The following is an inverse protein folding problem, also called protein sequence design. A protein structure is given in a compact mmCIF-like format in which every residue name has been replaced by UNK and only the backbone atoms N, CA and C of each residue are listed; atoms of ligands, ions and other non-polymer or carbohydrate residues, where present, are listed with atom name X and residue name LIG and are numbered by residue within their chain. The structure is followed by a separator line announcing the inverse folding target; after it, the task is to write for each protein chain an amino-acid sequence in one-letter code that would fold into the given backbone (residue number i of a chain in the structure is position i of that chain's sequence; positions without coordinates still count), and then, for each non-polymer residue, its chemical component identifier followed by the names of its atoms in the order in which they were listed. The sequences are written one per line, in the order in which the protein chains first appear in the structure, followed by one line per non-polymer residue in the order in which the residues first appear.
data_IF_922583832398
#
_entry.id   IF_922583832398
#
_cell.length_a   1.000
_cell.length_b   1.000
_cell.length_c   1.000
_cell.angle_alpha   90.00
_cell.angle_beta   90.00
_cell.angle_gamma   90.00
#
_symmetry.space_group_name_H-M   'P 1'
#
loop_
_entity.id
_entity.type
_entity.pdbx_description
1 polymer ?
#
# COMPACT_ATOMS: atom_id res chain seq x y z
N UNK A 1 40.73 10.50 -35.32
CA UNK A 1 40.35 9.36 -34.87
C UNK A 1 40.77 9.41 -33.12
N UNK A 2 39.83 10.07 -32.79
CA UNK A 2 40.09 9.69 -31.08
C UNK A 2 38.89 10.95 -30.14
N UNK A 3 37.86 11.12 -30.45
CA UNK A 3 36.92 11.51 -29.72
C UNK A 3 35.43 10.40 -28.88
N UNK A 4 36.00 9.29 -28.47
CA UNK A 4 34.99 8.41 -28.15
C UNK A 4 35.58 8.06 -26.59
N UNK A 5 36.27 8.63 -26.19
CA UNK A 5 36.43 7.87 -24.57
C UNK A 5 36.29 8.83 -23.54
N UNK A 6 35.60 9.77 -23.33
CA UNK A 6 34.72 11.00 -22.50
C UNK A 6 33.41 10.76 -21.74
N UNK A 7 32.87 9.89 -22.91
CA UNK A 7 31.15 10.19 -22.35
C UNK A 7 30.78 8.70 -21.40
N UNK A 8 31.44 7.80 -21.41
CA UNK A 8 31.49 6.04 -20.56
C UNK A 8 31.81 6.90 -19.28
N UNK A 9 32.54 7.81 -18.97
CA UNK A 9 33.23 8.06 -17.39
C UNK A 9 32.34 9.03 -16.19
N UNK A 10 31.50 10.05 -17.60
CA UNK A 10 30.69 10.71 -16.72
C UNK A 10 29.52 10.03 -16.27
N UNK A 11 28.78 8.87 -17.16
CA UNK A 11 27.80 7.92 -16.24
C UNK A 11 28.36 7.23 -15.41
N UNK A 12 29.50 6.59 -14.86
CA UNK A 12 29.94 5.77 -13.99
C UNK A 12 29.80 6.47 -13.13
N UNK A 13 30.50 8.11 -12.86
CA UNK A 13 30.42 9.16 -12.06
C UNK A 13 29.36 9.50 -11.41
N UNK A 14 28.30 9.66 -12.15
CA UNK A 14 26.96 9.94 -11.59
C UNK A 14 26.17 8.66 -10.99
N UNK A 15 26.46 7.70 -11.06
CA UNK A 15 26.23 6.83 -10.80
C UNK A 15 26.67 6.54 -8.87
N UNK A 16 28.00 6.32 -9.47
CA UNK A 16 28.82 6.06 -8.32
C UNK A 16 28.21 7.32 -7.09
N UNK A 17 28.09 8.49 -7.63
CA UNK A 17 27.64 9.55 -5.97
C UNK A 17 26.38 9.54 -5.84
N UNK A 18 25.14 8.55 -6.40
CA UNK A 18 24.18 8.32 -5.85
C UNK A 18 24.65 7.33 -4.34
N UNK A 19 25.62 6.65 -4.42
CA UNK A 19 25.90 5.54 -3.52
C UNK A 19 26.54 6.33 -1.84
N UNK A 20 26.73 7.86 -1.90
CA UNK A 20 27.24 8.39 -0.76
C UNK A 20 26.26 9.18 -0.17
N UNK A 21 25.00 8.89 -0.35
CA UNK A 21 24.28 9.13 0.48
C UNK A 21 24.22 8.75 1.65
N UNK A 22 24.10 9.33 2.95
CA UNK A 22 24.40 9.12 4.42
C UNK A 22 22.96 8.32 4.67
N UNK A 23 23.08 6.86 4.43
CA UNK A 23 22.19 6.24 4.81
C UNK A 23 21.84 6.15 6.52
N UNK A 24 20.36 6.27 6.56
CA UNK A 24 19.87 6.39 7.90
C UNK A 24 21.15 5.37 8.82
N UNK A 25 21.02 5.75 10.23
CA UNK A 25 21.91 5.10 10.60
C UNK A 25 20.94 3.79 11.19
N UNK A 26 21.88 2.29 11.52
CA UNK A 26 21.12 1.60 12.66
C UNK A 26 20.23 1.62 13.70
N UNK A 27 19.02 1.19 13.56
CA UNK A 27 17.63 1.54 14.40
C UNK A 27 16.92 2.13 13.69
N UNK A 28 17.10 3.17 12.59
CA UNK A 28 16.13 4.03 12.70
C UNK A 28 15.12 2.89 11.40
N UNK A 29 13.49 3.35 11.71
CA UNK A 29 12.67 2.81 11.14
C UNK A 29 11.58 3.99 10.90
N UNK A 30 10.58 3.65 9.57
CA UNK A 30 9.41 4.32 9.23
C UNK A 30 8.22 3.15 9.51
N UNK A 31 7.21 3.68 9.86
CA UNK A 31 5.85 3.12 9.73
C UNK A 31 4.31 4.08 9.70
N UNK A 32 3.93 3.13 8.64
CA UNK A 32 2.62 4.05 7.96
C UNK A 32 1.39 2.92 8.72
N UNK A 33 0.65 3.28 9.60
CA UNK A 33 -0.25 2.51 10.07
C UNK A 33 -1.83 3.31 9.85
N UNK A 34 -2.89 2.27 9.00
CA UNK A 34 -4.17 3.38 8.46
C UNK A 34 -4.96 2.51 9.11
N UNK A 35 -5.83 3.16 9.64
CA UNK A 35 -6.73 2.35 10.55
C UNK A 35 -8.12 3.54 9.89
N UNK A 36 -9.26 3.08 10.72
CA UNK A 36 -10.57 4.02 10.27
C UNK A 36 -11.38 3.68 9.40
N UNK A 37 -12.61 4.36 8.77
CA UNK A 37 -13.03 4.25 7.48
C UNK A 37 -13.75 3.02 7.37
N UNK A 38 -14.50 2.72 6.42
CA UNK A 38 -15.01 0.82 6.35
C UNK A 38 -13.72 0.18 5.67
N UNK A 39 -13.48 -0.58 6.18
CA UNK A 39 -12.42 -1.68 5.80
C UNK A 39 -12.86 -3.06 6.68
N UNK A 40 -11.90 -4.16 5.67
CA UNK A 40 -12.40 -5.37 6.00
C UNK A 40 -11.30 -5.70 7.39
N UNK A 41 -10.40 -4.53 7.53
CA UNK A 41 -9.01 -4.56 8.67
C UNK A 41 -8.93 -3.35 9.74
N UNK A 42 -9.43 -3.29 11.13
CA UNK A 42 -9.13 -2.83 12.01
C UNK A 42 -7.61 -1.72 11.66
N UNK A 43 -6.95 -2.38 11.61
CA UNK A 43 -5.68 -1.41 11.05
C UNK A 43 -4.39 -2.48 9.55
N UNK A 44 -3.89 -1.51 9.08
CA UNK A 44 -3.13 -1.87 7.72
C UNK A 44 -1.95 -1.69 8.61
N UNK A 45 -0.38 -2.06 8.61
CA UNK A 45 0.68 -1.19 8.73
C UNK A 45 1.54 -1.69 7.56
N UNK A 46 2.21 -1.06 7.33
CA UNK A 46 3.71 -0.70 6.28
C UNK A 46 4.81 -0.08 7.48
N UNK A 47 5.89 -0.91 7.15
CA UNK A 47 7.24 -0.62 8.46
C UNK A 47 8.49 -1.33 6.89
N UNK A 48 9.45 0.15 7.42
CA UNK A 48 10.41 0.10 6.89
C UNK A 48 11.53 0.38 7.91
N UNK A 49 12.50 -0.91 8.69
CA UNK A 49 13.12 -0.88 9.48
C UNK A 49 14.56 -1.36 9.21
N UNK A 50 15.92 -0.49 9.73
CA UNK A 50 17.53 -0.45 9.44
C UNK A 50 17.79 -1.46 10.24
N UNK A 51 18.57 -2.27 9.83
CA UNK A 51 19.25 -3.00 10.53
C UNK A 51 20.71 -3.08 9.99
N UNK A 52 21.70 -2.36 10.32
CA UNK A 52 23.17 -2.60 9.92
C UNK A 52 22.82 -2.05 7.58
N UNK A 53 23.49 -3.25 7.42
CA UNK A 53 23.36 -3.17 6.22
C UNK A 53 21.64 -3.76 5.04
N UNK A 54 21.21 -4.26 6.11
CA UNK A 54 20.01 -4.92 6.06
C UNK A 54 18.73 -4.09 6.22
N UNK A 55 17.83 -3.39 5.29
CA UNK A 55 16.38 -3.42 5.31
C UNK A 55 15.36 -5.02 5.88
N UNK A 56 14.03 -4.37 6.57
CA UNK A 56 13.44 -5.08 7.03
C UNK A 56 11.85 -4.65 6.80
N UNK A 57 11.26 -5.03 5.72
CA UNK A 57 10.17 -4.95 5.38
C UNK A 57 8.92 -5.65 5.74
N UNK A 58 8.31 -5.03 6.61
CA UNK A 58 6.95 -5.73 7.06
C UNK A 58 5.53 -4.97 6.72
N UNK A 59 4.52 -5.90 5.99
CA UNK A 59 3.36 -5.63 5.99
C UNK A 59 2.46 -6.64 7.33
N UNK A 60 1.59 -5.51 7.48
CA UNK A 60 0.17 -6.61 8.31
C UNK A 60 -0.90 -5.69 8.85
N UNK A 61 -1.88 -6.78 8.96
CA UNK A 61 -3.08 -6.42 8.67
C UNK A 61 -3.99 -7.12 10.39
N UNK A 62 -4.54 -6.28 10.66
CA UNK A 62 -5.54 -6.67 11.87
C UNK A 62 -7.08 -7.00 11.33
N UNK A 63 -7.94 -8.44 10.94
CA UNK A 63 -9.06 -8.07 10.29
C UNK A 63 -9.45 -7.44 11.56
N UNK A 64 -11.10 -7.20 11.44
CA UNK A 64 -12.29 -7.38 12.43
C UNK A 64 -12.97 -8.75 12.56
N UNK A 65 -12.78 -9.34 11.49
CA UNK A 65 -13.31 -10.95 11.83
C UNK A 65 -12.55 -11.98 12.33
N UNK A 66 -11.40 -12.44 11.87
CA UNK A 66 -10.12 -12.95 12.78
C UNK A 66 -9.41 -12.52 13.76
N UNK A 67 -9.38 -12.80 14.85
CA UNK A 67 -8.71 -12.36 16.09
C UNK A 67 -7.47 -12.88 15.63
N UNK A 68 -6.57 -12.09 14.90
CA UNK A 68 -4.86 -12.19 14.93
C UNK A 68 -4.34 -11.09 13.61
N UNK A 69 -3.18 -10.79 13.93
CA UNK A 69 -2.20 -10.07 13.29
C UNK A 69 -1.96 -10.60 12.44
N UNK A 70 -2.48 -10.97 11.14
CA UNK A 70 -1.56 -11.54 9.85
C UNK A 70 0.02 -10.50 9.48
N UNK A 71 0.84 -10.75 9.32
CA UNK A 71 2.17 -10.35 9.11
C UNK A 71 3.11 -11.27 7.77
N UNK A 72 3.58 -10.39 7.01
CA UNK A 72 4.38 -10.88 6.02
C UNK A 72 5.66 -9.75 6.39
N UNK A 73 6.95 -10.82 6.15
CA UNK A 73 8.41 -10.03 6.00
C UNK A 73 8.86 -10.14 4.92
N UNK A 74 9.63 -9.26 4.69
CA UNK A 74 10.62 -9.70 3.68
C UNK A 74 12.10 -8.88 4.04
N UNK A 75 13.21 -9.39 3.81
CA UNK A 75 14.60 -8.99 4.35
C UNK A 75 14.66 -8.37 2.92
N UNK A 76 15.85 -7.26 2.59
CA UNK A 76 16.30 -6.92 1.95
C UNK A 76 18.35 -6.95 2.20
N UNK A 77 19.05 -7.14 1.58
CA UNK A 77 20.55 -6.94 1.47
C UNK A 77 21.49 -6.42 0.77
N UNK A 78 22.41 -5.83 0.76
CA UNK A 78 23.08 -5.22 -0.14
C UNK A 78 22.98 -4.57 -0.73
N UNK A 79 23.06 -4.21 -2.03
CA UNK A 79 22.54 -3.07 -3.14
C UNK A 79 21.10 -2.59 -3.54
N UNK A 80 20.26 -3.91 -3.17
CA UNK A 80 18.72 -3.83 -2.93
C UNK A 80 17.87 -2.62 -1.69
N UNK A 81 18.93 -3.43 -0.91
CA UNK A 81 18.27 -2.83 0.44
C UNK A 81 19.12 -1.19 0.51
N UNK A 82 20.15 -0.97 0.01
CA UNK A 82 21.08 0.72 -0.15
C UNK A 82 20.37 1.23 -1.17
N UNK A 83 19.57 0.87 -2.12
CA UNK A 83 18.85 1.18 -3.26
C UNK A 83 17.65 1.41 -2.94
N UNK A 84 16.56 1.26 -1.80
CA UNK A 84 15.81 1.40 -1.05
C UNK A 84 15.76 2.29 -0.32
N UNK A 85 17.08 2.42 0.47
CA UNK A 85 16.87 3.41 1.70
C UNK A 85 17.09 4.52 0.84
N UNK A 86 17.88 4.75 0.40
CA UNK A 86 18.83 5.71 -0.71
C UNK A 86 17.18 6.39 -1.17
N UNK A 87 16.53 5.69 -1.73
CA UNK A 87 15.00 6.33 -2.58
C UNK A 87 14.25 6.55 -1.17
N UNK A 88 14.01 6.28 -0.11
CA UNK A 88 13.31 6.48 1.07
C UNK A 88 14.26 8.15 1.47
N UNK A 89 15.58 7.89 1.73
CA UNK A 89 15.95 8.92 1.84
C UNK A 89 15.46 10.45 1.06
N UNK A 90 15.85 10.02 -0.57
CA UNK A 90 15.14 11.38 -1.01
C UNK A 90 14.17 11.13 -1.18
N UNK A 91 12.94 10.90 -0.95
CA UNK A 91 11.36 10.74 -0.62
C UNK A 91 11.68 11.67 0.47
N UNK A 92 12.34 12.23 1.47
CA UNK A 92 12.21 13.17 2.63
C UNK A 92 11.74 12.15 4.08
N UNK A 93 11.69 10.74 3.58
CA UNK A 93 10.94 9.61 5.01
C UNK A 93 11.22 10.66 6.46
N UNK A 94 12.74 10.34 6.18
CA UNK A 94 13.57 10.54 7.76
C UNK A 94 13.49 12.06 8.67
N UNK A 95 12.49 12.73 7.37
CA UNK A 95 13.09 14.16 7.73
C UNK A 95 11.53 14.55 7.66
N UNK A 96 10.14 13.92 7.56
CA UNK A 96 8.74 14.30 7.46
C UNK A 96 8.63 14.63 9.22
N UNK A 97 7.83 16.35 8.51
CA UNK A 97 7.23 16.98 9.64
C UNK A 97 5.77 16.81 9.93
N UNK A 98 5.30 17.05 10.74
CA UNK A 98 3.68 17.11 11.25
C UNK A 98 3.18 18.38 10.07
N UNK A 99 2.18 17.77 9.14
CA UNK A 99 1.30 18.73 8.45
C UNK A 99 0.41 19.75 9.64
N UNK A 100 -0.08 21.31 8.60
CA UNK A 100 -1.20 21.24 9.49
C UNK A 100 -2.28 20.62 9.47
N UNK A 101 -3.29 20.19 10.71
CA UNK A 101 -4.34 19.81 10.53
C UNK A 101 -3.93 17.93 11.35
N UNK A 102 -2.61 17.85 10.77
CA UNK A 102 -1.84 16.30 11.83
C UNK A 102 -1.94 16.65 13.64
N UNK A 103 -1.87 15.76 14.15
CA UNK A 103 -2.08 15.58 16.04
C UNK A 103 -0.49 14.82 16.24
N UNK A 104 0.17 15.50 17.28
CA UNK A 104 1.40 14.66 17.25
C UNK A 104 0.66 13.74 18.71
N UNK A 105 1.95 12.16 18.60
CA UNK A 105 1.72 11.21 19.57
C UNK A 105 1.27 10.18 18.65
N UNK A 106 0.63 8.81 18.93
CA UNK A 106 -0.06 7.64 19.00
C UNK A 106 -1.48 8.12 18.56
N UNK A 107 -1.93 6.92 17.52
CA UNK A 107 -3.53 7.38 16.74
C UNK A 107 -4.11 6.31 17.51
N UNK A 108 -3.63 5.17 17.66
CA UNK A 108 -4.32 4.27 19.11
C UNK A 108 -4.70 4.66 20.17
N UNK A 109 -4.66 6.01 20.76
CA UNK A 109 -4.77 6.82 21.79
C UNK A 109 -6.01 7.50 21.74
N UNK A 110 -6.21 7.13 20.49
CA UNK A 110 -8.31 7.74 20.10
C UNK A 110 -8.69 6.90 19.18
N UNK A 111 -10.10 7.08 19.60
CA UNK A 111 -10.81 5.86 18.99
C UNK A 111 -10.78 6.04 16.92
N UNK A 112 -10.45 4.98 15.99
CA UNK A 112 -10.57 4.83 14.57
C UNK A 112 -12.07 5.91 14.03
N UNK A 113 -11.88 7.04 13.57
CA UNK A 113 -12.88 7.19 12.66
C UNK A 113 -13.27 6.63 11.79
N UNK A 114 -14.91 6.62 12.07
CA UNK A 114 -15.57 5.94 11.42
C UNK A 114 -16.07 6.47 10.04
N UNK A 115 -15.63 7.91 10.00
CA UNK A 115 -16.15 8.68 8.73
C UNK A 115 -14.97 8.90 7.41
N UNK A 116 -13.95 8.32 7.78
CA UNK A 116 -12.73 8.57 6.66
C UNK A 116 -11.16 7.64 7.48
N UNK A 117 -10.58 7.08 6.59
CA UNK A 117 -9.00 6.62 7.12
C UNK A 117 -8.70 7.69 7.46
N UNK A 118 -7.41 7.25 8.84
CA UNK A 118 -6.77 8.00 9.59
C UNK A 118 -5.33 6.87 8.90
N UNK A 119 -4.33 7.94 8.80
CA UNK A 119 -2.87 7.26 8.41
C UNK A 119 -1.90 8.21 9.91
N UNK A 120 -1.21 7.13 10.62
CA UNK A 120 -0.16 7.46 11.82
C UNK A 120 0.95 7.52 10.96
N UNK A 121 1.39 8.42 10.90
CA UNK A 121 3.38 8.12 10.42
C UNK A 121 4.63 8.17 11.56
N UNK A 122 5.12 7.19 11.88
CA UNK A 122 5.59 7.19 12.82
C UNK A 122 7.32 6.77 12.09
N UNK A 123 7.84 7.77 12.54
CA UNK A 123 9.77 7.70 12.09
C UNK A 123 10.72 7.56 13.27
N UNK A 124 11.65 6.98 13.24
CA UNK A 124 12.86 7.03 13.87
C UNK A 124 14.29 7.58 12.86
N UNK A 125 14.90 7.93 12.95
CA UNK A 125 16.01 8.68 12.68
C UNK A 125 17.31 8.50 13.53
N UNK A 126 18.26 7.35 14.46
CA UNK A 126 19.15 7.44 15.35
C UNK A 126 18.40 7.37 16.74
N UNK A 127 18.62 8.79 17.39
CA UNK A 127 17.38 9.04 18.35
C UNK A 127 16.56 9.67 18.21
N UNK A 128 16.58 10.55 17.26
CA UNK A 128 15.60 10.97 16.86
C UNK A 128 14.24 10.29 16.68
N UNK A 129 13.03 10.35 17.86
CA UNK A 129 11.62 10.03 17.17
C UNK A 129 10.59 11.03 16.98
N UNK A 130 9.55 10.77 15.81
CA UNK A 130 8.74 11.63 15.59
C UNK A 130 7.57 10.78 14.98
N UNK A 131 6.35 11.27 15.61
CA UNK A 131 4.97 10.33 15.52
C UNK A 131 4.21 11.73 15.55
N UNK A 132 3.23 11.22 14.51
CA UNK A 132 2.15 12.08 14.37
C UNK A 132 0.80 11.46 13.60
N UNK A 133 -0.40 11.81 13.54
CA UNK A 133 -1.70 11.21 12.53
C UNK A 133 -2.53 12.04 12.35
N UNK A 134 -3.42 11.77 11.13
CA UNK A 134 -3.91 12.69 10.09
C UNK A 134 -4.96 11.88 9.66
N UNK A 135 -6.40 12.46 9.05
CA UNK A 135 -6.67 12.28 8.74
C UNK A 135 -6.81 12.01 7.14
N UNK A 136 -7.80 11.17 6.35
CA UNK A 136 -7.06 11.31 5.35
C UNK A 136 -7.49 12.83 4.14
N UNK A 137 -8.02 13.21 4.74
CA UNK A 137 -8.49 14.90 3.94
C UNK A 137 -7.50 15.68 4.36
N UNK A 138 -6.78 15.26 5.24
CA UNK A 138 -5.88 16.10 5.63
C UNK A 138 -4.24 16.09 4.92
N UNK A 139 -4.77 14.28 4.78
CA UNK A 139 -3.38 13.68 4.11
C UNK A 139 -3.39 14.52 2.65
N UNK A 140 -3.98 14.23 2.36
CA UNK A 140 -4.47 14.39 0.46
C UNK A 140 -4.04 15.98 0.55
N UNK A 141 -4.48 16.85 1.51
CA UNK A 141 -3.78 18.63 1.48
C UNK A 141 -2.54 18.19 1.87
N UNK A 142 -1.79 17.28 2.08
CA UNK A 142 -0.12 17.79 2.81
C UNK A 142 0.25 17.06 1.77
N UNK A 143 1.09 17.42 0.03
CA UNK A 143 1.59 16.54 -0.75
C UNK A 143 2.63 15.58 -0.36
N UNK A 144 3.68 16.88 0.73
CA UNK A 144 5.23 16.09 0.96
C UNK A 144 4.68 15.17 2.19
N UNK A 145 4.04 14.71 3.19
CA UNK A 145 3.23 13.56 3.87
C UNK A 145 2.80 13.04 2.81
N UNK A 146 2.10 12.94 2.14
CA UNK A 146 1.18 12.16 0.69
C UNK A 146 2.46 11.40 0.32
N UNK A 147 3.01 11.75 -0.53
CA UNK A 147 4.64 11.64 -1.27
C UNK A 147 5.57 10.72 0.03
N UNK A 148 5.55 10.76 1.23
CA UNK A 148 6.01 10.17 2.28
C UNK A 148 5.17 8.68 2.52
N UNK A 149 3.97 8.62 2.75
CA UNK A 149 3.20 7.73 3.07
C UNK A 149 2.98 6.99 1.65
N UNK A 150 2.99 7.23 0.41
CA UNK A 150 3.34 6.77 -1.02
C UNK A 150 4.34 6.25 -0.79
N UNK A 151 5.55 6.88 -0.75
CA UNK A 151 6.85 5.54 -0.51
C UNK A 151 6.85 4.88 -0.07
N UNK A 152 6.62 4.56 1.10
CA UNK A 152 6.54 3.47 1.98
C UNK A 152 5.33 2.54 1.98
N UNK A 153 4.61 2.97 1.56
CA UNK A 153 3.32 1.82 1.33
C UNK A 153 3.96 1.44 -0.25
N UNK A 154 4.61 1.95 -1.37
CA UNK A 154 4.72 1.26 -2.03
C UNK A 154 6.34 0.20 -2.43
N UNK A 155 7.08 0.93 -1.50
CA UNK A 155 8.37 -0.19 -0.91
C UNK A 155 8.11 -1.25 -0.57
N UNK A 156 7.20 -1.54 0.10
CA UNK A 156 6.83 -2.30 1.32
C UNK A 156 5.49 -3.28 0.55
N UNK A 157 5.15 -2.84 -0.46
CA UNK A 157 3.90 -2.97 -0.78
C UNK A 157 4.26 -4.37 -2.87
N UNK A 158 5.90 -3.20 -2.94
CA UNK A 158 6.19 -4.01 -4.32
C UNK A 158 6.73 -5.17 -3.67
N UNK A 159 7.23 -5.49 -2.82
CA UNK A 159 8.64 -6.51 -2.22
C UNK A 159 7.79 -7.39 -1.04
N UNK A 160 6.73 -7.22 -0.70
CA UNK A 160 6.46 -7.90 0.82
C UNK A 160 5.35 -8.83 0.02
N UNK A 161 5.29 -10.32 0.25
CA UNK A 161 3.98 -11.09 -0.52
C UNK A 161 2.62 -10.50 0.04
N UNK A 162 1.76 -10.01 -0.67
CA UNK A 162 0.11 -9.69 -0.44
C UNK A 162 -0.45 -10.35 0.86
N UNK A 163 -0.95 -9.84 1.45
CA UNK A 163 -1.84 -10.47 2.53
C UNK A 163 -3.22 -10.21 1.69
N UNK A 164 -3.93 -11.44 2.16
CA UNK A 164 -5.06 -11.89 1.40
C UNK A 164 -6.07 -10.57 2.05
N UNK A 165 -7.19 -10.27 0.90
CA UNK A 165 -8.04 -8.95 1.02
C UNK A 165 -7.30 -7.69 0.89
N UNK A 166 -8.44 -7.22 -0.05
CA UNK A 166 -7.73 -5.94 -0.28
C UNK A 166 -7.54 -4.71 0.37
N UNK A 167 -7.05 -3.66 0.82
CA UNK A 167 -6.61 -2.72 1.60
C UNK A 167 -7.88 -1.68 1.03
N UNK A 168 -9.07 -1.87 1.09
CA UNK A 168 -10.06 -0.73 0.67
C UNK A 168 -10.29 -0.25 1.83
N UNK A 169 -9.79 1.02 2.36
CA UNK A 169 -10.84 1.91 2.91
C UNK A 169 -11.93 2.75 2.48
N UNK A 170 -12.98 2.79 2.74
CA UNK A 170 -13.94 3.50 2.16
C UNK A 170 -14.68 4.35 2.83
N UNK A 171 -15.08 5.42 2.70
CA UNK A 171 -16.20 6.85 3.49
C UNK A 171 -17.56 5.58 3.77
N UNK A 172 -17.87 5.87 4.93
CA UNK A 172 -19.36 5.65 4.81
C UNK A 172 -20.76 5.80 3.56
N UNK A 173 -21.53 4.76 2.90
CA UNK A 173 -21.96 5.28 1.66
C UNK A 173 -21.28 5.43 0.68
N UNK A 174 -20.52 4.51 0.36
CA UNK A 174 -19.48 4.71 -0.43
C UNK A 174 -19.31 3.46 -1.31
N UNK A 175 -20.04 2.26 -0.68
CA UNK A 175 -19.83 1.08 -0.96
C UNK A 175 -20.83 0.86 -2.06
N UNK A 176 -21.15 -0.09 -2.96
CA UNK A 176 -21.54 -0.82 -3.54
C UNK A 176 -21.74 -2.52 -3.96
N UNK A 177 -22.41 -2.96 -4.49
CA UNK A 177 -23.01 -4.52 -4.47
C UNK A 177 -22.39 -4.76 -5.12
N UNK A 178 -21.72 -5.71 -5.70
CA UNK A 178 -21.37 -6.67 -7.18
C UNK A 178 -21.92 -7.97 -6.91
N UNK A 179 -22.85 -8.18 -7.74
CA UNK A 179 -23.19 -9.75 -8.08
C UNK A 179 -22.57 -10.72 -9.27
N UNK A 180 -22.03 -11.61 -9.33
CA UNK A 180 -20.87 -11.75 -10.78
C UNK A 180 -21.56 -13.68 -10.85
N UNK A 181 -21.86 -13.69 -11.92
CA UNK A 181 -22.00 -15.36 -12.54
C UNK A 181 -21.50 -15.40 -13.72
N UNK A 182 -21.14 -17.11 -14.12
CA UNK A 182 -20.92 -16.85 -15.51
C UNK A 182 -21.51 -18.42 -15.95
N UNK A 183 -20.99 -18.55 -16.99
CA UNK A 183 -21.74 -19.32 -18.01
C UNK A 183 -21.09 -21.10 -17.38
N UNK A 184 -19.87 -21.41 -16.71
CA UNK A 184 -19.94 -22.18 -16.07
C UNK A 184 -19.07 -22.03 -14.82
N UNK A 185 -18.54 -23.24 -14.03
CA UNK A 185 -17.53 -22.37 -12.44
C UNK A 185 -16.33 -21.98 -12.70
N UNK A 186 -15.99 -21.13 -11.55
CA UNK A 186 -15.05 -20.77 -12.37
C UNK A 186 -14.25 -19.61 -10.60
N UNK A 187 -13.73 -18.38 -11.75
CA UNK A 187 -13.21 -17.28 -10.24
C UNK A 187 -13.69 -16.26 -10.84
N UNK A 188 -13.81 -15.13 -10.07
CA UNK A 188 -13.56 -13.90 -10.79
C UNK A 188 -12.31 -13.14 -9.80
N UNK A 189 -11.36 -12.51 -10.31
CA UNK A 189 -10.27 -11.66 -10.18
C UNK A 189 -11.00 -10.42 -10.54
N UNK A 190 -11.42 -9.30 -9.16
CA UNK A 190 -11.46 -8.02 -8.95
C UNK A 190 -10.10 -7.33 -8.87
N UNK A 191 -9.80 -5.93 -9.65
CA UNK A 191 -8.40 -5.39 -9.94
C UNK A 191 -7.54 -6.33 -9.94
N UNK A 192 -7.06 -7.12 -10.39
CA UNK A 192 -5.65 -8.29 -10.30
C UNK A 192 -5.30 -8.69 -8.84
N UNK A 193 -6.13 -8.42 -7.79
CA UNK A 193 -5.78 -9.29 -6.96
C UNK A 193 -6.76 -9.90 -5.90
N UNK A 194 -8.25 -9.40 -6.01
CA UNK A 194 -9.03 -10.04 -5.05
C UNK A 194 -9.88 -11.55 -6.06
N UNK A 195 -9.35 -13.01 -5.48
CA UNK A 195 -10.45 -13.86 -6.33
C UNK A 195 -11.29 -14.29 -5.26
N UNK A 196 -12.66 -14.56 -6.29
CA UNK A 196 -13.61 -15.06 -5.38
C UNK A 196 -14.31 -16.29 -6.45
N UNK A 197 -14.87 -17.20 -5.41
CA UNK A 197 -15.20 -18.70 -6.40
C UNK A 197 -16.43 -18.14 -7.00
N UNK A 198 -17.25 -18.49 -8.36
CA UNK A 198 -18.36 -18.52 -8.62
C UNK A 198 -19.10 -19.51 -8.37
N UNK A 199 -20.83 -19.10 -8.27
CA UNK A 199 -21.26 -17.56 -8.56
C UNK A 199 -20.49 -17.02 -6.95
N UNK A 200 -20.90 -15.42 -7.46
CA UNK A 200 -20.89 -14.58 -6.49
C UNK A 200 -22.38 -13.63 -6.16
N UNK A 201 -22.98 -13.74 -4.88
CA UNK A 201 -23.98 -12.85 -4.41
C UNK A 201 -23.49 -11.60 -3.54
N UNK A 202 -23.83 -10.37 -4.12
CA UNK A 202 -23.60 -9.13 -2.86
C UNK A 202 -21.99 -9.18 -2.79
N UNK A 203 -21.26 -8.94 -3.50
CA UNK A 203 -19.92 -8.75 -2.99
C UNK A 203 -19.88 -7.37 -2.92
N UNK A 204 -19.35 -6.47 -1.62
CA UNK A 204 -18.98 -5.20 -1.35
C UNK A 204 -17.65 -4.65 -2.23
N UNK A 205 -18.13 -3.83 -2.92
CA UNK A 205 -17.33 -3.14 -3.72
C UNK A 205 -17.15 -1.36 -3.42
N UNK A 206 -16.22 -0.95 -3.30
CA UNK A 206 -16.01 0.56 -3.52
C UNK A 206 -16.73 1.33 -4.66
N UNK A 207 -17.51 1.66 -4.36
CA UNK A 207 -17.68 3.12 -5.40
C UNK A 207 -17.11 3.59 -6.48
N UNK A 208 -16.94 3.09 -7.68
CA UNK A 208 -15.61 3.38 -9.04
C UNK A 208 -15.92 2.49 -10.34
N UNK A 209 -14.97 2.27 -11.05
CA UNK A 209 -14.82 1.61 -12.15
C UNK A 209 -14.25 0.55 -11.59
N UNK A 210 -14.28 -0.52 -12.13
CA UNK A 210 -13.02 -1.70 -11.45
C UNK A 210 -12.49 -2.88 -13.05
N UNK A 211 -11.81 -3.37 -12.61
CA UNK A 211 -11.48 -4.51 -13.61
C UNK A 211 -11.59 -6.02 -13.09
N UNK A 212 -12.42 -6.60 -14.02
CA UNK A 212 -12.66 -7.48 -13.58
C UNK A 212 -12.26 -8.95 -14.79
N UNK A 213 -11.86 -10.06 -13.91
CA UNK A 213 -11.65 -10.59 -15.07
C UNK A 213 -12.24 -11.97 -14.41
N UNK A 214 -12.76 -12.91 -14.96
CA UNK A 214 -13.40 -14.33 -14.78
C UNK A 214 -12.70 -15.16 -15.81
N UNK A 215 -12.32 -16.06 -14.98
CA UNK A 215 -11.85 -17.33 -15.16
C UNK A 215 -12.71 -18.40 -14.90
N UNK A 216 -13.05 -19.55 -16.23
CA UNK A 216 -13.47 -21.34 -16.22
C UNK A 216 -12.51 -21.96 -16.04
N UNK A 217 -13.28 -22.80 -15.11
CA UNK A 217 -12.26 -23.91 -14.81
C UNK A 217 -12.05 -24.95 -15.73
N UNK A 218 -12.45 -24.64 -17.11
CA UNK A 218 -12.15 -24.81 -18.54
C UNK A 218 -10.69 -23.93 -19.11
N UNK A 219 -9.95 -23.11 -17.77
CA UNK A 219 -9.16 -22.41 -18.51
C UNK A 219 -9.54 -20.74 -19.48
N UNK A 220 -10.70 -20.67 -19.92
CA UNK A 220 -11.13 -19.63 -20.66
C UNK A 220 -11.40 -18.65 -19.58
N UNK A 221 -11.22 -17.52 -20.21
CA UNK A 221 -11.46 -16.29 -19.67
C UNK A 221 -12.25 -15.03 -19.91
N UNK A 222 -12.50 -14.08 -19.11
CA UNK A 222 -13.01 -13.04 -19.65
C UNK A 222 -13.08 -11.44 -19.26
N UNK A 223 -12.06 -10.84 -19.81
CA UNK A 223 -11.87 -9.11 -18.72
C UNK A 223 -12.84 -8.18 -19.46
N UNK A 224 -13.61 -7.36 -18.06
CA UNK A 224 -14.36 -6.59 -18.62
C UNK A 224 -14.28 -5.78 -17.77
N UNK A 225 -14.23 -4.22 -17.68
CA UNK A 225 -14.44 -2.61 -16.82
C UNK A 225 -16.58 -3.04 -16.25
N UNK A 226 -16.50 -2.82 -14.71
CA UNK A 226 -18.08 -2.57 -14.37
C UNK A 226 -17.94 -1.44 -13.37
N UNK A 227 -18.82 -1.01 -13.52
CA UNK A 227 -19.01 0.82 -12.91
C UNK A 227 -20.30 0.53 -11.58
N UNK A 228 -19.12 0.18 -10.59
CA UNK A 228 -20.27 0.33 -9.39
C UNK A 228 -20.54 1.59 -8.60
N UNK A 229 -21.99 1.37 -8.26
CA UNK A 229 -22.37 2.83 -7.87
C UNK A 229 -22.85 2.78 -6.06
N UNK A 230 -22.49 3.70 -5.42
CA UNK A 230 -22.66 3.71 -3.74
C UNK A 230 -23.81 3.13 -3.65
N UNK A 231 -24.45 1.98 -2.56
CA UNK A 231 -25.54 1.63 -2.54
C UNK A 231 -26.16 1.16 -3.38
N UNK A 232 -25.63 0.93 -4.60
CA UNK A 232 -26.95 0.37 -5.37
C UNK A 232 -26.48 -1.60 -5.48
N UNK A 233 -27.25 -2.20 -6.08
CA UNK A 233 -26.47 -3.25 -6.49
C UNK A 233 -26.46 -3.47 -8.68
N UNK A 234 -25.26 -4.08 -8.81
CA UNK A 234 -24.46 -4.35 -10.16
C UNK A 234 -24.81 -5.89 -10.35
N UNK A 235 -25.37 -6.46 -10.87
CA UNK A 235 -25.27 -8.17 -11.73
C UNK A 235 -24.76 -8.19 -12.76
N UNK A 236 -23.72 -9.05 -13.08
CA UNK A 236 -22.92 -9.59 -14.59
C UNK A 236 -23.12 -10.90 -14.30
N UNK A 237 -23.52 -11.10 -15.36
CA UNK A 237 -23.38 -12.46 -16.05
C UNK A 237 -22.59 -12.82 -17.23
N UNK A 238 -21.40 -13.58 -17.01
CA UNK A 238 -20.55 -13.82 -18.05
C UNK A 238 -20.16 -14.97 -18.84
N UNK A 239 -20.66 -15.15 -20.30
CA UNK A 239 -20.14 -16.18 -21.17
C UNK A 239 -18.89 -16.07 -21.24
N UNK A 240 -18.74 -17.40 -21.44
CA UNK A 240 -17.08 -17.70 -21.30
C UNK A 240 -17.13 -18.64 -22.56
N UNK A 241 -16.42 -17.81 -23.42
CA UNK A 241 -16.45 -18.83 -24.95
C UNK A 241 -15.27 -19.23 -25.30
#
# INVERSE_FOLDING_TARGET
MTHHVAIVTVFCSLVARVYAADLPPDGSFVRITADGGVSPFKVVTHDVTVRGSTAVLTLAKESLCHPGQQERVRLLEGQEAQALLAALDAAGVWDVRPPPGATEGRARDRPAPLDEQRFEVWVGKGKEMRRFFMKQSALLAAPAVLAVVMAVREAVSSRVEPLPMRDTSVKPGKVGYLSITASEPGRAILDGFESHRLPVDGLDVPEGEHLVRVEGDSGRFREFRVKVTAGAGTAVHVVLE
#
